data_IF_352566963955
#
_entry.id   IF_352566963955
#
_cell.length_a   1.000
_cell.length_b   1.000
_cell.length_c   1.000
_cell.angle_alpha   90.00
_cell.angle_beta   90.00
_cell.angle_gamma   90.00
#
_symmetry.space_group_name_H-M   'P 1'
#
loop_
_entity.id
_entity.type
_entity.pdbx_description
1 polymer ?
#
# COMPACT_ATOMS: atom_id res chain seq x y z
N UNK A 1 -65.14 0.42 11.13
CA UNK A 1 -65.00 0.96 9.85
C UNK A 1 -63.68 2.75 10.16
N UNK A 2 -64.30 3.92 11.04
CA UNK A 2 -63.48 4.70 11.31
C UNK A 2 -62.67 4.29 12.20
N UNK A 3 -62.65 3.17 13.45
CA UNK A 3 -62.09 2.97 14.54
C UNK A 3 -60.18 2.23 13.43
N UNK A 4 -60.62 1.30 12.56
CA UNK A 4 -59.21 0.57 11.97
C UNK A 4 -58.92 1.38 11.56
N UNK A 5 -59.32 2.71 10.61
CA UNK A 5 -58.84 3.46 9.63
C UNK A 5 -58.21 4.37 10.84
N UNK A 6 -58.15 5.08 11.87
CA UNK A 6 -57.42 5.47 13.12
C UNK A 6 -56.23 4.79 13.05
N UNK A 7 -56.66 3.31 13.54
CA UNK A 7 -55.52 2.27 14.56
C UNK A 7 -54.57 2.27 13.09
N UNK A 8 -54.45 2.21 12.22
CA UNK A 8 -53.36 1.86 10.72
C UNK A 8 -52.93 3.35 10.46
N UNK A 9 -53.62 4.36 11.12
CA UNK A 9 -52.54 5.63 11.21
C UNK A 9 -51.57 6.38 12.05
N UNK A 10 -52.10 5.73 12.88
CA UNK A 10 -51.18 5.55 14.39
C UNK A 10 -50.46 4.90 14.35
N UNK A 11 -50.29 3.57 13.48
CA UNK A 11 -48.84 2.38 13.41
C UNK A 11 -48.21 2.85 11.93
N UNK A 12 -48.93 3.61 11.56
CA UNK A 12 -47.84 4.09 10.29
C UNK A 12 -47.14 5.14 11.06
N UNK A 13 -47.82 6.00 11.85
CA UNK A 13 -46.88 7.36 12.84
C UNK A 13 -45.85 6.98 13.64
N UNK A 14 -45.99 5.77 14.21
CA UNK A 14 -44.90 5.29 15.03
C UNK A 14 -43.85 4.66 14.08
N UNK A 15 -43.93 3.45 12.73
CA UNK A 15 -43.12 3.14 12.34
C UNK A 15 -42.15 4.51 11.65
N UNK A 16 -43.31 5.23 10.93
CA UNK A 16 -41.89 6.48 10.43
C UNK A 16 -41.15 7.24 11.61
N UNK A 17 -41.36 7.10 13.14
CA UNK A 17 -41.01 8.04 13.94
C UNK A 17 -39.54 6.56 14.29
N UNK A 18 -40.41 5.54 14.65
CA UNK A 18 -39.00 4.58 14.63
C UNK A 18 -38.04 4.47 13.07
N UNK A 19 -38.28 4.95 11.71
CA UNK A 19 -37.68 4.89 10.89
C UNK A 19 -36.65 6.37 10.88
N UNK A 20 -37.46 7.51 11.39
CA UNK A 20 -36.50 8.94 11.88
C UNK A 20 -36.05 8.26 12.67
N UNK A 21 -36.24 7.84 13.72
CA UNK A 21 -35.22 7.49 15.24
C UNK A 21 -34.02 6.87 14.53
N UNK A 22 -34.07 5.76 13.77
CA UNK A 22 -33.03 5.31 13.36
C UNK A 22 -32.30 5.27 12.40
N UNK A 23 -32.72 6.75 11.60
CA UNK A 23 -31.89 7.93 10.42
C UNK A 23 -31.34 8.81 11.03
N UNK A 24 -31.97 9.25 12.54
CA UNK A 24 -31.20 10.46 13.24
C UNK A 24 -29.79 10.00 14.23
N UNK A 25 -29.67 8.33 14.17
CA UNK A 25 -28.02 8.37 14.03
C UNK A 25 -27.96 8.87 12.55
N UNK A 26 -27.54 10.03 12.62
CA UNK A 26 -26.33 10.46 11.86
C UNK A 26 -25.37 10.34 12.40
N UNK A 27 -24.37 9.31 11.25
CA UNK A 27 -23.39 9.13 11.97
C UNK A 27 -22.44 10.23 11.63
N UNK A 28 -22.02 10.69 12.64
CA UNK A 28 -21.84 11.99 13.12
C UNK A 28 -19.78 11.46 13.28
N UNK A 29 -19.37 11.29 11.81
CA UNK A 29 -18.11 10.91 11.70
C UNK A 29 -17.13 11.77 11.68
N UNK A 30 -17.58 12.82 11.35
CA UNK A 30 -16.67 14.11 11.48
C UNK A 30 -17.01 14.66 13.20
N UNK A 31 -17.54 14.63 13.50
CA UNK A 31 -17.89 14.38 14.98
C UNK A 31 -17.06 13.97 16.06
N UNK A 32 -16.72 12.41 16.03
CA UNK A 32 -16.11 11.79 17.06
C UNK A 32 -14.62 11.67 16.42
N UNK A 33 -14.34 12.34 15.41
CA UNK A 33 -12.87 12.89 15.36
C UNK A 33 -12.01 13.57 16.15
N UNK A 34 -12.92 14.85 16.38
CA UNK A 34 -12.46 15.73 16.95
C UNK A 34 -12.28 15.46 18.56
N UNK A 35 -12.73 14.13 19.51
CA UNK A 35 -12.71 13.77 20.50
C UNK A 35 -11.31 13.15 20.81
N UNK A 36 -10.85 12.76 19.77
CA UNK A 36 -9.24 12.34 19.84
C UNK A 36 -8.24 13.13 20.85
N UNK A 37 -7.90 12.10 21.72
CA UNK A 37 -6.77 12.05 22.56
C UNK A 37 -5.98 12.85 21.75
N UNK A 38 -4.73 13.77 22.47
CA UNK A 38 -3.77 14.01 22.17
C UNK A 38 -2.44 13.18 21.29
N UNK A 39 -2.30 12.12 22.18
CA UNK A 39 -1.40 10.68 21.89
C UNK A 39 -2.36 9.86 20.38
N UNK A 40 -3.34 10.17 20.70
CA UNK A 40 -4.40 9.22 19.03
C UNK A 40 -3.89 10.30 17.62
N UNK A 41 -4.36 11.34 17.93
CA UNK A 41 -4.19 12.60 16.98
C UNK A 41 -2.31 12.33 16.28
N UNK A 42 -2.02 12.42 17.19
CA UNK A 42 -0.30 12.46 16.92
C UNK A 42 -0.22 11.03 16.16
N UNK A 43 -0.30 10.30 16.91
CA UNK A 43 -0.06 8.48 16.20
C UNK A 43 -0.75 8.44 14.69
N UNK A 44 -1.79 8.99 14.30
CA UNK A 44 -2.60 9.02 13.25
C UNK A 44 -2.10 9.77 12.58
N UNK A 45 -1.33 10.93 12.76
CA UNK A 45 -1.00 12.03 12.03
C UNK A 45 0.71 11.60 11.72
N UNK A 46 1.46 10.89 11.85
CA UNK A 46 2.59 10.29 11.95
C UNK A 46 2.31 9.03 11.07
N UNK A 47 1.55 8.43 11.21
CA UNK A 47 0.78 7.21 10.55
C UNK A 47 0.48 8.13 8.91
N UNK A 48 -0.06 8.68 8.95
CA UNK A 48 -0.63 9.45 7.92
C UNK A 48 0.60 10.05 6.85
N UNK A 49 1.86 10.63 7.31
CA UNK A 49 2.98 11.31 7.19
C UNK A 49 3.97 10.16 6.28
N UNK A 50 3.78 9.22 7.21
CA UNK A 50 4.61 7.91 6.68
C UNK A 50 3.76 7.39 5.32
N UNK A 51 2.59 7.52 5.44
CA UNK A 51 1.89 6.77 4.54
C UNK A 51 2.23 7.48 2.90
N UNK A 52 2.04 9.04 3.24
CA UNK A 52 2.31 9.39 2.31
C UNK A 52 3.58 9.47 1.75
N UNK A 53 4.35 9.61 2.27
CA UNK A 53 6.19 9.10 1.95
C UNK A 53 6.40 7.72 1.13
N UNK A 54 5.87 6.92 1.96
CA UNK A 54 5.93 5.31 1.28
C UNK A 54 5.25 5.14 0.16
N UNK A 55 4.46 6.01 -0.03
CA UNK A 55 3.68 6.03 -1.35
C UNK A 55 3.93 6.93 -2.50
N UNK A 56 4.86 8.27 -2.40
CA UNK A 56 5.25 8.95 -2.91
C UNK A 56 6.93 7.78 -3.43
N UNK A 57 7.34 6.86 -2.59
CA UNK A 57 8.69 6.40 -2.91
C UNK A 57 8.32 5.11 -3.63
N UNK A 58 6.70 4.51 -4.07
CA UNK A 58 6.60 3.48 -4.23
C UNK A 58 6.39 4.18 -5.77
N UNK A 59 5.56 5.06 -5.93
CA UNK A 59 5.39 5.72 -7.26
C UNK A 59 5.81 6.83 -8.20
N UNK A 60 6.81 7.57 -7.57
CA UNK A 60 7.87 8.00 -8.20
C UNK A 60 8.30 7.38 -9.30
N UNK A 61 8.41 6.09 -9.70
CA UNK A 61 9.15 5.59 -10.64
C UNK A 61 8.20 5.61 -12.25
N UNK A 62 6.97 5.11 -11.54
CA UNK A 62 5.57 4.95 -12.33
C UNK A 62 6.14 5.42 -14.05
N UNK A 63 6.16 7.24 -13.89
CA UNK A 63 5.79 8.06 -15.06
C UNK A 63 7.44 7.85 -15.83
N UNK A 64 8.17 7.07 -15.56
CA UNK A 64 9.65 7.67 -16.45
C UNK A 64 10.41 5.76 -16.53
N UNK A 65 9.88 4.72 -15.84
CA UNK A 65 10.78 3.47 -15.71
C UNK A 65 10.69 2.81 -17.70
N UNK A 66 9.79 3.02 -18.01
CA UNK A 66 9.79 1.94 -19.11
C UNK A 66 10.46 2.62 -20.00
N UNK A 67 10.70 3.95 -19.99
CA UNK A 67 11.81 4.46 -21.07
C UNK A 67 13.33 4.90 -20.38
N UNK A 68 13.35 4.45 -18.88
CA UNK A 68 14.80 3.87 -18.62
C UNK A 68 15.01 2.65 -19.01
N UNK A 69 14.18 1.75 -18.88
CA UNK A 69 14.57 0.00 -19.17
C UNK A 69 14.56 -0.02 -20.05
N UNK A 70 14.14 0.61 -21.11
CA UNK A 70 14.53 0.33 -22.80
C UNK A 70 15.92 0.84 -23.11
N UNK A 71 16.09 2.14 -22.55
CA UNK A 71 17.31 2.64 -22.78
C UNK A 71 18.73 1.82 -21.89
N UNK A 72 18.08 1.29 -21.28
CA UNK A 72 19.08 -0.04 -20.74
C UNK A 72 19.10 -0.81 -21.20
N UNK A 73 18.47 -1.48 -22.22
CA UNK A 73 18.63 -2.67 -23.06
C UNK A 73 17.55 -3.32 -22.38
N UNK A 74 16.57 -3.29 -21.73
CA UNK A 74 15.80 -4.04 -21.16
C UNK A 74 14.58 -4.31 -21.51
N UNK A 75 13.64 -5.31 -21.98
CA UNK A 75 12.90 -5.10 -22.63
C UNK A 75 11.34 -4.94 -22.09
N UNK A 76 10.37 -5.00 -22.67
CA UNK A 76 8.60 -4.09 -22.37
C UNK A 76 8.96 -5.25 -20.53
N UNK A 77 8.56 -6.67 -21.50
CA UNK A 77 8.61 -7.70 -19.88
C UNK A 77 9.25 -7.16 -19.03
N UNK A 78 10.56 -7.34 -18.96
CA UNK A 78 11.62 -6.96 -18.31
C UNK A 78 11.37 -5.65 -16.92
N UNK A 79 11.07 -4.50 -17.91
CA UNK A 79 10.14 -3.62 -17.29
C UNK A 79 8.98 -3.89 -16.45
N UNK A 80 7.65 -4.75 -16.75
CA UNK A 80 6.89 -5.03 -16.24
C UNK A 80 6.91 -6.17 -14.97
N UNK A 81 8.07 -6.35 -15.06
CA UNK A 81 8.73 -7.42 -13.99
C UNK A 81 9.45 -6.68 -13.00
N UNK A 82 9.58 -5.32 -13.31
CA UNK A 82 10.53 -4.54 -12.15
C UNK A 82 8.64 -3.73 -11.88
N UNK A 83 7.85 -4.12 -12.11
CA UNK A 83 6.83 -3.27 -11.46
C UNK A 83 5.83 -4.51 -10.66
N UNK A 84 5.54 -5.22 -11.31
CA UNK A 84 4.94 -6.35 -10.23
C UNK A 84 5.64 -7.32 -9.31
N UNK A 85 6.83 -7.52 -9.70
CA UNK A 85 7.68 -8.02 -8.54
C UNK A 85 7.69 -7.56 -7.23
N UNK A 86 7.11 -5.82 -7.08
CA UNK A 86 7.27 -5.12 -6.17
C UNK A 86 5.71 -5.82 -5.78
N UNK A 87 4.51 -5.79 -5.98
CA UNK A 87 3.42 -6.18 -5.79
C UNK A 87 3.48 -7.78 -5.23
N UNK A 88 3.87 -8.35 -5.72
CA UNK A 88 3.89 -9.71 -5.71
C UNK A 88 4.74 -9.86 -4.34
N UNK A 89 5.80 -9.10 -4.06
CA UNK A 89 6.30 -9.41 -2.69
C UNK A 89 5.55 -8.90 -1.47
N UNK A 90 5.11 -7.40 -2.00
CA UNK A 90 4.47 -6.66 -0.89
C UNK A 90 3.13 -7.43 -0.63
N UNK A 91 2.71 -8.09 -1.25
CA UNK A 91 1.03 -9.14 -1.07
C UNK A 91 1.75 -10.15 -0.30
N UNK A 92 2.84 -10.74 -0.14
CA UNK A 92 3.26 -11.84 0.54
C UNK A 92 4.11 -11.36 1.81
N UNK A 93 4.70 -10.43 1.97
CA UNK A 93 5.69 -10.61 3.06
C UNK A 93 3.84 -9.77 4.01
N UNK A 94 3.06 -8.99 3.63
CA UNK A 94 2.10 -8.49 4.03
C UNK A 94 1.46 -9.37 5.18
N UNK A 95 1.07 -10.45 4.30
CA UNK A 95 0.45 -12.08 5.53
C UNK A 95 1.42 -12.27 6.33
N UNK A 96 2.64 -12.05 6.01
CA UNK A 96 3.86 -12.74 6.81
C UNK A 96 3.78 -12.19 7.94
N UNK A 97 4.42 -10.80 7.93
CA UNK A 97 4.20 -9.67 9.31
C UNK A 97 3.23 -9.42 9.73
N UNK A 98 1.55 -9.99 8.73
CA UNK A 98 0.38 -9.44 9.97
C UNK A 98 0.39 -10.82 10.69
N UNK A 99 0.47 -11.95 10.61
CA UNK A 99 0.56 -12.82 11.26
C UNK A 99 1.77 -13.25 12.30
N UNK A 100 2.62 -12.28 12.45
CA UNK A 100 3.89 -12.63 13.81
C UNK A 100 3.83 -11.33 14.28
N UNK A 101 2.87 -9.91 14.03
CA UNK A 101 3.25 -8.57 14.36
C UNK A 101 3.01 -8.59 15.91
N UNK A 102 2.34 -9.51 16.41
CA UNK A 102 2.72 -9.63 18.06
C UNK A 102 3.03 -10.10 18.79
N UNK A 103 4.42 -10.85 17.89
CA UNK A 103 5.53 -11.58 18.33
C UNK A 103 6.99 -10.45 18.19
N UNK A 104 6.81 -9.11 17.22
CA UNK A 104 7.69 -9.17 16.75
C UNK A 104 7.42 -7.08 17.02
N UNK A 105 6.70 -6.58 17.05
CA UNK A 105 6.24 -5.79 18.33
C UNK A 105 5.64 -4.64 16.70
N UNK A 106 4.30 -3.61 16.83
CA UNK A 106 3.83 -3.14 16.23
C UNK A 106 5.22 -2.02 15.25
N UNK A 107 5.03 -0.83 16.73
CA UNK A 107 5.99 0.21 16.96
C UNK A 107 7.22 -0.30 15.69
N UNK A 108 8.11 -0.95 16.28
CA UNK A 108 9.12 -2.08 15.44
C UNK A 108 9.09 -2.06 14.29
N UNK A 109 8.44 -2.96 13.48
CA UNK A 109 7.98 -3.03 12.07
C UNK A 109 7.31 -1.73 11.56
N UNK A 110 7.16 -0.85 12.25
CA UNK A 110 6.71 0.13 11.67
C UNK A 110 7.97 1.01 10.81
N UNK A 111 8.87 1.73 11.88
CA UNK A 111 9.84 2.03 12.16
C UNK A 111 10.95 1.70 10.89
N UNK A 112 11.44 0.93 11.08
CA UNK A 112 12.70 -0.44 10.59
C UNK A 112 12.00 -0.33 9.26
N UNK A 113 10.64 -1.03 9.06
CA UNK A 113 9.96 -0.83 7.61
C UNK A 113 9.84 0.49 6.73
N UNK A 114 9.83 1.35 7.64
CA UNK A 114 10.00 2.27 7.03
C UNK A 114 11.20 3.13 6.31
N UNK A 115 11.99 2.95 7.23
CA UNK A 115 13.10 2.82 7.15
C UNK A 115 14.25 2.31 6.11
N UNK A 116 13.65 1.02 5.70
CA UNK A 116 14.12 -0.11 4.99
C UNK A 116 13.86 0.14 3.48
N UNK A 117 12.37 0.75 3.39
CA UNK A 117 11.51 1.38 1.83
C UNK A 117 12.51 2.51 2.14
N UNK A 118 13.12 3.62 2.46
CA UNK A 118 13.67 4.64 2.50
C UNK A 118 15.07 4.35 1.75
N UNK A 119 15.61 3.42 2.30
CA UNK A 119 17.03 3.21 2.17
C UNK A 119 17.03 2.18 0.86
N UNK A 120 16.24 1.85 0.50
CA UNK A 120 16.15 0.75 -0.60
C UNK A 120 15.79 1.64 -1.81
N UNK A 121 14.44 3.00 -1.79
CA UNK A 121 14.28 3.58 -2.97
C UNK A 121 15.58 4.31 -2.85
N UNK A 122 16.69 5.01 -1.74
CA UNK A 122 17.83 5.29 -2.26
C UNK A 122 18.58 4.57 -3.09
N UNK A 123 19.15 3.30 -2.97
CA UNK A 123 19.35 2.61 -3.87
C UNK A 123 19.35 2.49 -5.39
N UNK A 124 18.01 2.11 -5.18
CA UNK A 124 17.20 2.38 -6.61
C UNK A 124 17.63 3.55 -7.20
N UNK A 125 18.04 4.70 -6.62
CA UNK A 125 18.26 5.86 -7.26
C UNK A 125 19.97 5.90 -8.09
N UNK A 126 20.50 4.96 -7.02
CA UNK A 126 21.80 4.88 -7.75
C UNK A 126 22.27 3.42 -8.78
N UNK A 127 20.72 3.11 -9.13
CA UNK A 127 21.17 2.12 -10.68
C UNK A 127 21.22 2.88 -11.72
N UNK A 128 21.50 3.78 -11.42
CA UNK A 128 21.73 4.76 -13.30
C UNK A 128 23.02 4.52 -13.50
N UNK A 129 24.15 4.10 -12.29
CA UNK A 129 25.06 3.79 -12.57
C UNK A 129 25.66 2.62 -12.86
N UNK A 130 24.61 1.58 -13.01
CA UNK A 130 25.13 0.47 -13.26
C UNK A 130 24.58 0.18 -14.51
N UNK A 131 26.05 -0.97 -15.07
CA UNK A 131 25.53 -1.70 -16.79
C UNK A 131 24.59 -1.92 -17.17
N UNK A 132 23.68 -1.43 -18.27
CA UNK A 132 23.15 -2.03 -19.38
C UNK A 132 22.48 -3.13 -19.18
N UNK A 133 21.41 -4.01 -19.30
CA UNK A 133 20.83 -5.35 -19.68
C UNK A 133 20.00 -5.80 -18.26
N UNK A 134 21.36 -7.32 -18.62
CA UNK A 134 20.28 -8.33 -17.16
C UNK A 134 20.70 -7.80 -16.37
N UNK A 135 22.06 -7.14 -15.70
CA UNK A 135 22.20 -7.00 -14.58
C UNK A 135 21.63 -5.63 -13.83
N UNK A 136 20.84 -4.72 -15.17
CA UNK A 136 20.37 -3.63 -14.32
C UNK A 136 18.93 -3.99 -13.76
N UNK A 137 18.43 -5.06 -14.89
CA UNK A 137 17.01 -5.92 -14.28
C UNK A 137 16.97 -6.61 -13.20
N UNK A 138 18.08 -7.53 -12.92
CA UNK A 138 18.56 -8.21 -11.79
C UNK A 138 18.73 -7.18 -10.26
N UNK A 139 19.31 -6.38 -10.49
CA UNK A 139 19.54 -5.65 -9.62
C UNK A 139 18.55 -4.92 -9.23
N UNK A 140 17.30 -4.32 -10.37
CA UNK A 140 16.07 -3.41 -10.23
C UNK A 140 15.01 -4.08 -9.41
N UNK A 141 14.93 -5.56 -9.87
CA UNK A 141 13.98 -6.28 -9.07
C UNK A 141 14.65 -6.82 -7.37
N UNK A 142 16.05 -6.82 -7.35
CA UNK A 142 16.21 -6.96 -6.18
C UNK A 142 15.96 -6.10 -5.16
N UNK A 143 16.27 -4.91 -5.47
CA UNK A 143 16.14 -3.68 -4.68
C UNK A 143 14.64 -3.26 -4.64
N UNK A 144 13.67 -3.91 -5.79
CA UNK A 144 12.30 -3.54 -5.75
C UNK A 144 11.49 -4.83 -4.81
N UNK A 145 12.05 -5.86 -4.30
CA UNK A 145 11.68 -6.75 -3.46
C UNK A 145 11.94 -6.52 -2.57
N UNK A 146 13.20 -5.75 -1.50
CA UNK A 146 13.88 -5.62 -0.59
C UNK A 146 13.00 -3.99 -0.13
N UNK A 147 12.65 -2.83 -1.16
CA UNK A 147 12.03 -1.77 -0.83
C UNK A 147 10.14 -2.25 -0.59
N UNK A 148 9.72 -3.62 -0.97
CA UNK A 148 8.90 -3.90 -0.63
C UNK A 148 8.35 -4.87 0.60
N UNK A 149 9.28 -5.41 1.22
CA UNK A 149 9.22 -5.93 2.60
C UNK A 149 9.32 -5.22 3.59
N UNK A 150 9.87 -3.57 3.32
CA UNK A 150 10.10 -2.04 3.81
C UNK A 150 8.84 -1.60 3.56
N UNK A 151 7.98 -1.49 2.94
CA UNK A 151 6.97 -0.94 2.46
C UNK A 151 5.76 -1.68 3.74
N UNK A 152 5.63 -3.11 3.11
CA UNK A 152 4.82 -4.31 3.47
C UNK A 152 4.31 -3.98 5.27
N UNK A 153 6.03 -3.81 5.44
CA UNK A 153 6.00 -3.78 7.35
C UNK A 153 5.15 -2.62 7.64
N UNK A 154 6.06 -1.39 7.27
CA UNK A 154 5.26 0.00 7.22
C UNK A 154 3.78 -0.06 7.23
N UNK A 155 3.24 -0.26 6.39
CA UNK A 155 1.93 -0.11 5.85
C UNK A 155 1.16 -1.38 7.00
N UNK A 156 1.46 -2.44 7.05
CA UNK A 156 0.70 -3.25 7.90
C UNK A 156 0.76 -3.13 9.39
N UNK A 157 2.13 -2.81 9.89
CA UNK A 157 1.91 -2.47 11.08
C UNK A 157 1.59 -1.16 11.37
N UNK A 158 0.91 -0.29 10.66
CA UNK A 158 0.39 1.10 10.67
C UNK A 158 -0.77 0.92 11.22
N UNK A 159 -1.22 0.33 10.27
CA UNK A 159 -2.85 -0.36 10.34
C UNK A 159 -3.20 -0.94 11.89
N UNK A 160 -2.33 -2.51 12.13
CA UNK A 160 -2.57 -2.93 13.15
C UNK A 160 -2.24 -1.71 14.58
N UNK A 161 -1.43 -0.73 14.53
CA UNK A 161 -1.71 0.40 15.33
C UNK A 161 -2.78 0.78 15.41
N UNK A 162 -3.69 1.91 14.39
CA UNK A 162 -4.48 2.16 14.14
C UNK A 162 -5.62 1.39 14.46
N UNK A 163 -5.76 -0.13 13.99
CA UNK A 163 -7.10 -0.58 15.14
C UNK A 163 -6.47 -0.43 16.84
N UNK A 164 -5.51 -0.56 17.52
CA UNK A 164 -5.39 -0.79 18.51
C UNK A 164 -5.53 0.51 19.15
N UNK A 165 -5.64 2.00 18.98
CA UNK A 165 -5.89 3.24 19.27
C UNK A 165 -7.09 3.56 18.79
N UNK A 166 -7.69 2.79 17.89
CA UNK A 166 -9.06 3.25 17.45
C UNK A 166 -10.15 2.26 17.37
N UNK A 167 -10.08 1.47 18.29
CA UNK A 167 -11.00 -0.11 18.07
C UNK A 167 -12.46 0.44 17.87
N UNK A 168 -12.72 1.45 18.51
CA UNK A 168 -14.77 2.02 18.23
C UNK A 168 -15.10 2.45 16.60
N UNK A 169 -13.67 2.96 16.15
CA UNK A 169 -13.72 3.87 14.82
C UNK A 169 -12.40 3.35 13.96
N UNK A 170 -12.04 1.84 13.80
CA UNK A 170 -11.12 1.51 13.16
C UNK A 170 -11.60 1.60 11.50
N UNK A 171 -12.55 2.16 11.20
CA UNK A 171 -13.15 2.12 9.86
C UNK A 171 -12.28 3.49 8.96
N UNK A 172 -13.03 4.52 10.05
CA UNK A 172 -12.57 6.14 9.83
C UNK A 172 -11.41 6.24 10.20
N UNK A 173 -10.65 5.97 11.40
CA UNK A 173 -9.08 5.40 10.92
C UNK A 173 -8.01 5.35 9.50
N UNK A 174 -8.48 3.74 8.79
CA UNK A 174 -8.19 3.40 7.82
C UNK A 174 -8.88 4.03 6.48
N UNK A 175 -9.57 4.74 6.74
CA UNK A 175 -10.05 5.76 5.51
C UNK A 175 -8.96 7.18 5.56
N UNK A 176 -8.95 7.78 6.68
CA UNK A 176 -7.89 8.29 6.64
C UNK A 176 -6.46 8.05 6.56
N UNK A 177 -6.03 7.05 6.50
CA UNK A 177 -4.67 6.76 6.62
C UNK A 177 -4.18 6.21 4.98
N UNK A 178 -5.77 5.86 4.03
CA UNK A 178 -5.63 5.32 3.10
C UNK A 178 -6.07 6.64 1.68
N UNK A 179 -6.86 7.70 2.65
CA UNK A 179 -6.45 9.02 1.80
C UNK A 179 -5.39 9.82 2.01
N UNK A 180 -4.31 9.92 3.00
CA UNK A 180 -3.48 10.15 2.78
C UNK A 180 -1.97 9.12 1.75
N UNK A 181 -2.51 8.02 1.80
CA UNK A 181 -1.80 7.22 0.78
C UNK A 181 -1.81 7.80 -0.78
N UNK A 182 -3.24 7.18 -0.58
CA UNK A 182 -3.26 8.00 -1.97
C UNK A 182 -3.13 8.97 -2.52
N UNK A 183 -3.25 10.51 -1.82
CA UNK A 183 -2.23 11.66 -1.87
C UNK A 183 -1.23 11.05 -2.13
N UNK A 184 -0.22 10.37 -1.36
CA UNK A 184 1.08 9.80 -2.17
C UNK A 184 1.25 9.73 -3.39
N UNK A 185 -0.09 8.95 -4.00
CA UNK A 185 -0.01 7.82 -5.17
C UNK A 185 -0.22 8.93 -5.99
N UNK A 186 -0.96 9.75 -6.18
CA UNK A 186 -1.09 11.10 -6.53
C UNK A 186 0.29 12.08 -7.28
N UNK A 187 1.23 12.39 -5.84
CA UNK A 187 1.74 13.21 -5.83
C UNK A 187 3.04 12.66 -6.41
N UNK A 188 3.53 11.40 -6.12
CA UNK A 188 4.87 10.71 -6.93
C UNK A 188 4.70 10.42 -8.16
N UNK A 189 3.87 10.32 -8.63
CA UNK A 189 4.26 10.81 -10.75
C UNK A 189 4.32 11.94 -10.92
N UNK A 190 3.75 12.92 -9.86
CA UNK A 190 4.23 14.45 -10.79
C UNK A 190 5.23 14.77 -9.97
N UNK A 191 5.88 14.37 -8.78
CA UNK A 191 7.02 14.67 -8.67
C UNK A 191 8.20 13.76 -9.30
N UNK A 192 7.95 12.87 -9.27
CA UNK A 192 8.86 11.74 -9.74
C UNK A 192 9.57 12.29 -11.37
N UNK A 193 8.24 12.68 -12.44
CA UNK A 193 8.23 12.84 -13.69
C UNK A 193 9.07 14.41 -13.89
N UNK A 194 8.79 15.29 -12.56
CA UNK A 194 9.40 17.14 -13.01
C UNK A 194 10.55 16.73 -12.29
N UNK A 195 10.99 16.02 -11.16
CA UNK A 195 12.26 15.73 -11.03
C UNK A 195 13.36 14.90 -12.04
N UNK A 196 12.69 14.12 -12.99
CA UNK A 196 13.33 13.04 -14.19
C UNK A 196 13.74 14.20 -14.92
N UNK A 197 12.79 15.32 -15.12
CA UNK A 197 13.26 15.80 -16.22
C UNK A 197 14.25 16.50 -16.13
N UNK A 198 14.17 17.47 -14.64
CA UNK A 198 15.17 18.41 -14.15
C UNK A 198 16.69 17.87 -13.93
N UNK A 199 16.59 16.40 -13.28
CA UNK A 199 18.18 15.95 -12.94
C UNK A 199 18.21 14.41 -13.12
N UNK A 200 17.66 13.80 -14.26
CA UNK A 200 17.70 12.78 -14.26
C UNK A 200 16.95 11.48 -13.35
N UNK A 201 17.36 10.36 -13.36
CA UNK A 201 16.88 8.91 -12.94
C UNK A 201 17.04 9.25 -11.50
N UNK A 202 18.40 9.30 -11.16
CA UNK A 202 18.66 9.49 -9.70
C UNK A 202 18.28 10.58 -9.13
N UNK A 203 17.69 11.56 -9.38
CA UNK A 203 17.15 12.81 -8.81
C UNK A 203 15.79 12.78 -7.87
N UNK A 204 15.05 11.69 -8.99
CA UNK A 204 13.27 11.69 -8.27
C UNK A 204 13.91 10.40 -7.05
N UNK A 205 14.99 9.81 -7.09
CA UNK A 205 15.18 9.13 -5.65
C UNK A 205 15.98 9.26 -4.65
N UNK A 206 16.57 10.73 -5.17
CA UNK A 206 17.50 11.14 -3.90
C UNK A 206 16.63 12.03 -3.16
N UNK A 207 15.59 12.68 -3.67
CA UNK A 207 14.54 13.82 -3.04
C UNK A 207 13.82 12.82 -2.37
N UNK A 208 12.64 11.69 -2.74
CA UNK A 208 12.04 10.81 -2.44
C UNK A 208 11.89 10.65 -1.21
N UNK A 209 13.51 9.72 -1.34
CA UNK A 209 13.71 8.90 -0.39
C UNK A 209 14.17 9.38 0.73
N UNK A 210 14.85 10.53 1.32
CA UNK A 210 15.25 11.36 2.57
C UNK A 210 13.95 11.70 2.94
N UNK A 211 12.85 11.82 2.32
CA UNK A 211 11.24 12.28 2.77
C UNK A 211 11.07 10.84 3.35
N UNK A 212 10.87 9.74 3.12
CA UNK A 212 10.83 8.54 3.56
C UNK A 212 11.72 8.05 4.82
N UNK A 213 12.66 8.55 4.84
CA UNK A 213 13.67 8.30 5.79
C UNK A 213 13.25 9.40 7.41
N UNK A 214 12.94 10.37 6.75
CA UNK A 214 12.94 11.59 7.53
C UNK A 214 11.45 10.67 8.37
N UNK A 215 10.29 10.70 7.78
CA UNK A 215 9.18 9.85 8.67
C UNK A 215 9.59 8.70 9.34
N UNK A 216 10.45 7.91 8.58
CA UNK A 216 10.29 6.76 9.40
C UNK A 216 11.08 7.39 10.82
N UNK A 217 12.33 8.54 10.98
CA UNK A 217 13.10 8.62 12.04
C UNK A 217 12.00 9.57 13.03
N UNK A 218 11.17 10.51 12.44
CA UNK A 218 10.20 10.87 13.42
C UNK A 218 9.41 9.81 13.89
N UNK A 219 9.18 8.74 13.48
CA UNK A 219 8.15 8.02 13.87
C UNK A 219 8.96 6.78 15.02
N UNK A 220 9.99 6.52 15.24
CA UNK A 220 10.95 5.88 15.75
C UNK A 220 10.92 7.02 17.26
N UNK A 221 11.23 7.99 16.98
CA UNK A 221 10.93 9.06 18.47
C UNK A 221 9.73 9.50 19.25
N UNK A 222 8.64 9.30 18.19
CA UNK A 222 7.45 9.68 18.52
C UNK A 222 6.50 8.58 19.06
N UNK A 223 6.76 6.90 18.72
CA UNK A 223 5.83 6.10 19.08
C UNK A 223 6.06 5.52 20.28
N UNK A 224 5.43 5.52 21.25
CA UNK A 224 5.03 4.74 22.17
C UNK A 224 5.80 3.36 22.37
N UNK A 225 6.74 3.46 23.61
CA UNK A 225 7.74 1.97 23.56
C UNK A 225 6.33 0.77 24.23
N UNK A 226 6.12 -0.10 23.04
CA UNK A 226 5.86 -1.28 23.09
C UNK A 226 6.12 -2.01 24.46
N UNK A 227 6.16 -2.85 25.54
CA UNK A 227 6.97 -4.04 25.99
C UNK A 227 7.44 -4.57 25.62
N UNK A 228 9.16 -5.12 25.35
CA UNK A 228 10.12 -5.61 24.38
C UNK A 228 9.69 -6.79 24.41
N UNK A 229 9.05 -7.00 22.90
CA UNK A 229 8.54 -8.12 22.14
C UNK A 229 9.88 -8.71 21.68
N UNK A 230 10.15 -10.25 21.79
CA UNK A 230 11.60 -10.73 21.87
C UNK A 230 11.60 -11.54 20.20
N UNK A 231 10.84 -11.09 19.36
CA UNK A 231 10.56 -11.71 18.59
C UNK A 231 12.00 -11.29 17.40
N UNK A 232 12.39 -12.05 16.62
CA UNK A 232 13.46 -11.57 15.24
C UNK A 232 13.12 -11.67 14.03
N UNK A 233 12.61 -9.99 13.91
CA UNK A 233 12.16 -9.66 12.55
C UNK A 233 12.62 -10.51 11.30
N UNK A 234 13.78 -10.27 10.99
CA UNK A 234 14.94 -11.09 9.81
C UNK A 234 14.16 -12.51 10.00
N UNK A 235 14.45 -13.43 10.95
CA UNK A 235 14.28 -14.24 10.85
C UNK A 235 12.47 -14.89 10.39
N UNK A 236 11.82 -13.54 11.20
CA UNK A 236 10.41 -14.14 10.58
C UNK A 236 9.95 -13.76 9.25
N UNK A 237 10.75 -12.80 8.29
CA UNK A 237 10.31 -12.29 7.09
C UNK A 237 11.07 -13.52 6.19
N UNK A 238 12.51 -14.18 6.38
CA UNK A 238 13.10 -14.67 5.80
C UNK A 238 12.93 -15.91 5.81
N UNK A 239 12.38 -16.28 6.90
CA UNK A 239 11.77 -17.96 7.08
C UNK A 239 9.98 -18.64 6.27
N UNK A 240 9.67 -17.57 6.27
CA UNK A 240 8.53 -17.75 5.97
C UNK A 240 7.54 -17.19 4.74
N UNK A 241 8.54 -16.31 3.87
CA UNK A 241 8.27 -15.56 2.87
C UNK A 241 8.43 -16.38 1.89
N UNK A 242 9.13 -17.78 1.60
CA UNK A 242 8.99 -18.51 0.74
C UNK A 242 8.11 -19.58 0.45
N UNK A 243 7.37 -19.65 2.36
CA UNK A 243 6.22 -20.78 2.32
C UNK A 243 4.75 -20.37 1.94
N UNK A 244 4.79 -18.69 2.10
CA UNK A 244 3.61 -17.92 1.40
C UNK A 244 3.50 -17.60 -0.28
N UNK A 245 5.12 -17.69 -0.80
CA UNK A 245 5.49 -17.25 -2.40
C UNK A 245 4.47 -18.94 -2.91
N UNK A 246 4.81 -19.88 -2.09
CA UNK A 246 4.20 -21.62 -2.84
C UNK A 246 2.76 -21.29 -2.50
N UNK A 247 2.12 -20.48 -1.67
CA UNK A 247 1.10 -21.09 -1.72
C UNK A 247 -0.12 -20.18 -2.67
N UNK A 248 0.88 -19.15 -3.60
CA UNK A 248 0.54 -18.60 -4.42
C UNK A 248 0.19 -19.30 -6.10
N UNK A 249 1.08 -20.19 -5.85
CA UNK A 249 1.46 -21.07 -6.75
C UNK A 249 -0.42 -21.84 -7.66
N UNK A 250 -1.29 -22.14 -7.44
CA UNK A 250 -2.34 -22.53 -7.76
C UNK A 250 -3.21 -20.86 -8.63
N UNK A 251 -3.10 -19.65 -7.61
CA UNK A 251 -3.22 -18.77 -7.91
C UNK A 251 -2.89 -18.22 -9.44
N UNK A 252 -1.70 -18.21 -9.62
CA UNK A 252 -0.52 -17.76 -10.64
C UNK A 252 -0.79 -19.11 -11.53
N UNK A 253 -1.04 -20.30 -11.78
CA UNK A 253 -1.47 -21.50 -12.51
C UNK A 253 -3.01 -20.71 -12.98
N UNK A 254 -3.40 -20.31 -12.36
CA UNK A 254 -5.20 -20.23 -12.62
C UNK A 254 -5.43 -18.94 -13.79
N UNK A 255 -4.74 -18.12 -13.22
CA UNK A 255 -4.39 -16.52 -14.15
C UNK A 255 -3.25 -16.88 -15.54
N UNK A 256 -2.59 -17.61 -15.54
CA UNK A 256 -2.06 -18.17 -16.37
C UNK A 256 -2.91 -18.74 -17.51
N UNK A 257 -3.86 -19.73 -16.71
CA UNK A 257 -4.82 -20.99 -17.83
C UNK A 257 -5.92 -19.78 -17.98
N UNK A 258 -6.31 -18.28 -17.60
CA UNK A 258 -7.26 -17.64 -17.83
C UNK A 258 -6.71 -16.90 -18.86
N UNK A 259 -5.53 -16.31 -19.18
CA UNK A 259 -4.69 -15.50 -20.01
C UNK A 259 -4.37 -16.85 -21.46
N UNK A 260 -4.25 -17.97 -21.40
CA UNK A 260 -4.14 -18.54 -22.31
C UNK A 260 -5.42 -18.99 -23.28
N UNK A 261 -6.71 -19.17 -22.47
CA UNK A 261 -7.71 -19.25 -22.80
C UNK A 261 -8.07 -18.31 -23.76
N UNK A 262 -7.47 -16.59 -23.24
CA UNK A 262 -8.42 -15.46 -23.90
C UNK A 262 -7.55 -15.17 -24.87
N UNK A 263 -6.41 -15.55 -24.81
CA UNK A 263 -5.27 -15.94 -26.03
C UNK A 263 -5.98 -16.67 -27.52
N UNK A 264 -6.37 -18.18 -26.79
CA UNK A 264 -7.19 -18.92 -27.81
C UNK A 264 -7.65 -18.20 -27.87
N UNK A 265 -9.09 -17.22 -27.39
CA UNK A 265 -10.37 -17.26 -28.34
C UNK A 265 -10.00 -15.90 -29.13
N UNK A 266 -9.15 -15.10 -28.60
CA UNK A 266 -9.05 -13.98 -29.60
C UNK A 266 -8.24 -14.39 -30.98
N UNK A 267 -7.67 -15.55 -31.24
CA UNK A 267 -7.38 -15.79 -31.96
C UNK A 267 -8.21 -16.68 -33.35
N UNK A 268 -9.20 -16.98 -33.02
CA UNK A 268 -10.48 -17.64 -33.26
C UNK A 268 -11.51 -16.24 -34.18
N UNK A 269 -10.83 -14.99 -34.00
CA UNK A 269 -11.69 -14.28 -34.93
C UNK A 269 -11.24 -14.12 -36.14
N UNK A 270 -12.28 -14.94 -37.17
CA UNK A 270 -11.65 -14.13 -38.55
C UNK A 270 -12.38 -13.17 -39.24
N UNK A 271 -11.52 -12.67 -40.10
CA UNK A 271 -11.76 -12.00 -40.92
C UNK A 271 -13.46 -11.66 -41.51
N UNK A 272 -14.02 -10.99 -40.61
CA UNK A 272 -15.47 -11.33 -41.17
C UNK A 272 -15.58 -9.72 -41.08
N UNK A 273 -14.85 -8.72 -41.16
CA UNK A 273 -15.14 -7.08 -41.47
C UNK A 273 -14.53 -6.40 -42.62
N UNK A 274 -13.88 -7.19 -43.11
CA UNK A 274 -13.62 -6.53 -44.83
C UNK A 274 -14.51 -6.79 -45.88
N UNK A 275 -15.87 -7.40 -45.39
CA UNK A 275 -17.03 -7.13 -46.87
C UNK A 275 -18.12 -6.77 -45.89
N UNK A 276 -18.27 -5.36 -45.97
CA UNK A 276 -19.63 -4.35 -46.02
C UNK A 276 -19.42 -3.18 -46.30
#
# INVERSE_FOLDING_TARGET
MNEEIENEKEGRGEEIENEKEGRSEKVNTGGKLLKLSSRQKFTLMNGALSNIAVSVSYSVLLPFLRDVAVKKGVSLTGAGAILGCYEVAFFCCSLTIGSQLSRVGARRCFYTGALVTGVSSLAFGFLDACPPGDTFLALAISIRVLESIGASMSFTSNYALATREFRDNTATAYGFLETFAGLGHVLGPLIGGSLYQLGGFGLSFFVSAPLTIITATVAFFTLPTEKEEQGNLIQVVFAKLPVELLKLLPLIQEITNSFSKLRSSTMYLPEQLENK
#
